data_IF_903583851653
#
_entry.id   IF_903583851653
#
_cell.length_a   1.000
_cell.length_b   1.000
_cell.length_c   1.000
_cell.angle_alpha   90.00
_cell.angle_beta   90.00
_cell.angle_gamma   90.00
#
_symmetry.space_group_name_H-M   'P 1'
#
loop_
_entity.id
_entity.type
_entity.pdbx_description
1 polymer ?
#
# COMPACT_ATOMS: atom_id res chain seq x y z
N UNK A 1 11.78 -7.28 -5.14
CA UNK A 1 12.99 -6.38 -4.78
C UNK A 1 12.90 -5.16 -3.94
N UNK A 2 14.00 -4.57 -3.12
CA UNK A 2 13.92 -3.18 -2.33
C UNK A 2 14.89 -2.31 -2.57
N UNK A 3 15.14 -1.29 -2.55
CA UNK A 3 16.54 -0.69 -3.21
C UNK A 3 16.94 -0.24 -1.74
N UNK A 4 15.93 0.02 -0.84
CA UNK A 4 16.79 0.64 0.57
C UNK A 4 16.18 -0.04 1.18
N UNK A 5 16.17 -0.52 2.87
CA UNK A 5 15.68 -1.57 3.92
C UNK A 5 14.41 -1.18 3.98
N UNK A 6 13.60 -1.59 4.52
CA UNK A 6 11.97 -0.92 4.66
C UNK A 6 11.44 -0.23 3.71
N UNK A 7 11.66 0.02 2.61
CA UNK A 7 11.49 0.77 1.40
C UNK A 7 10.29 -0.10 0.56
N UNK A 8 9.81 1.12 -0.37
CA UNK A 8 8.92 0.44 -1.52
C UNK A 8 9.33 -1.23 -2.24
N UNK A 9 9.14 -2.03 -2.42
CA UNK A 9 8.62 -3.01 -3.03
C UNK A 9 8.47 -2.97 -4.40
N UNK A 10 9.80 -3.95 -5.41
CA UNK A 10 9.13 -3.65 -6.60
C UNK A 10 9.25 -5.07 -6.87
N UNK A 11 8.36 -5.32 -8.05
CA UNK A 11 8.08 -7.20 -8.69
C UNK A 11 8.88 -6.98 -10.01
N UNK A 12 9.84 -8.08 -10.11
CA UNK A 12 10.24 -8.24 -11.08
C UNK A 12 10.15 -9.42 -11.71
N UNK A 13 10.26 -9.92 -13.16
CA UNK A 13 10.36 -11.39 -13.31
C UNK A 13 12.34 -11.44 -13.63
N UNK A 14 11.88 -12.93 -12.70
CA UNK A 14 13.67 -13.34 -12.23
C UNK A 14 14.47 -13.66 -13.69
N UNK A 15 13.86 -13.54 -15.12
CA UNK A 15 14.68 -13.74 -16.07
C UNK A 15 15.22 -15.20 -16.17
N UNK A 16 14.71 -15.86 -15.26
CA UNK A 16 15.90 -16.97 -15.48
C UNK A 16 17.17 -17.09 -14.46
N UNK A 17 16.78 -16.58 -13.54
CA UNK A 17 17.66 -16.68 -12.50
C UNK A 17 17.22 -16.94 -11.32
N UNK A 18 17.56 -17.60 -10.22
CA UNK A 18 17.45 -17.69 -8.93
C UNK A 18 17.64 -17.10 -7.99
N UNK A 19 17.72 -16.42 -7.24
CA UNK A 19 17.89 -15.09 -6.47
C UNK A 19 17.50 -15.41 -4.77
N UNK A 20 17.94 -15.77 -3.91
CA UNK A 20 17.66 -15.86 -3.01
C UNK A 20 17.14 -14.32 -1.97
N UNK A 21 16.91 -14.42 -0.90
CA UNK A 21 16.74 -13.26 0.02
C UNK A 21 18.31 -13.05 0.41
N UNK A 22 18.13 -11.54 0.37
CA UNK A 22 19.36 -10.96 0.55
C UNK A 22 20.37 -10.86 -0.26
N UNK A 23 20.52 -11.69 -1.85
CA UNK A 23 20.82 -11.36 -2.49
C UNK A 23 20.59 -10.08 -3.59
N UNK A 24 21.85 -9.23 -3.58
CA UNK A 24 21.94 -8.29 -4.63
C UNK A 24 21.66 -8.23 -6.30
N UNK A 25 20.54 -8.04 -6.64
CA UNK A 25 20.40 -7.94 -7.99
C UNK A 25 19.86 -6.80 -8.62
N UNK A 26 20.18 -6.77 -10.16
CA UNK A 26 20.37 -5.96 -11.02
C UNK A 26 18.93 -5.58 -11.59
N UNK A 27 18.06 -4.38 -11.23
CA UNK A 27 17.09 -3.64 -11.89
C UNK A 27 16.70 -2.95 -13.22
N UNK A 28 16.73 -2.85 -13.94
CA UNK A 28 16.82 -2.38 -15.15
C UNK A 28 15.87 -0.71 -14.64
N UNK A 29 16.45 -0.08 -14.79
CA UNK A 29 15.83 1.68 -14.33
C UNK A 29 15.82 2.29 -15.97
N UNK A 30 15.23 3.44 -16.02
CA UNK A 30 15.21 4.43 -17.05
C UNK A 30 16.88 4.81 -17.19
N UNK A 31 17.31 5.43 -16.25
CA UNK A 31 18.68 5.78 -16.13
C UNK A 31 20.04 4.60 -16.06
N UNK A 32 19.69 3.42 -16.14
CA UNK A 32 20.55 1.99 -16.17
C UNK A 32 20.49 1.45 -15.48
N UNK A 33 20.75 0.18 -15.04
CA UNK A 33 20.92 -1.07 -13.88
C UNK A 33 21.20 -0.38 -13.12
N UNK A 34 20.37 -0.52 -11.90
CA UNK A 34 20.25 -0.33 -10.06
C UNK A 34 20.82 -1.31 -9.30
N UNK A 35 21.35 -1.11 -8.30
CA UNK A 35 21.87 -2.65 -7.64
C UNK A 35 20.13 -2.48 -6.34
N UNK A 36 19.18 -3.64 -6.37
CA UNK A 36 18.32 -3.72 -5.43
C UNK A 36 19.09 -4.71 -4.24
N UNK A 37 18.48 -5.22 -3.22
CA UNK A 37 18.52 -6.26 -2.48
C UNK A 37 16.83 -7.23 -2.87
N UNK A 38 17.09 -8.69 -2.88
CA UNK A 38 16.41 -9.58 -3.36
C UNK A 38 15.57 -9.72 -1.81
N UNK A 39 14.22 -9.49 -1.37
CA UNK A 39 13.24 -9.39 -0.43
C UNK A 39 12.73 -10.82 -0.05
N UNK A 40 12.10 -11.32 -1.38
CA UNK A 40 11.36 -12.68 -1.92
C UNK A 40 12.25 -13.01 -2.90
N UNK A 41 12.38 -14.20 -2.69
CA UNK A 41 12.51 -15.39 -3.51
C UNK A 41 11.55 -15.65 -4.34
N UNK A 42 11.66 -15.48 -5.83
CA UNK A 42 11.10 -16.29 -7.04
C UNK A 42 10.39 -16.84 -6.52
N UNK A 43 8.77 -16.94 -7.11
CA UNK A 43 7.61 -17.62 -6.25
C UNK A 43 6.70 -17.96 -7.41
N UNK A 44 6.35 -18.84 -7.91
CA UNK A 44 5.41 -19.08 -9.25
C UNK A 44 3.73 -18.24 -8.91
N UNK A 45 2.94 -18.07 -9.61
CA UNK A 45 2.02 -17.49 -9.66
C UNK A 45 0.91 -18.09 -11.08
N UNK A 46 -0.26 -18.25 -9.99
CA UNK A 46 -1.36 -18.43 -11.28
C UNK A 46 -1.68 -17.89 -12.23
N UNK A 47 -1.27 -16.72 -12.09
CA UNK A 47 -2.04 -15.93 -13.39
C UNK A 47 -0.57 -15.38 -13.77
N UNK A 48 -0.91 -14.86 -15.24
CA UNK A 48 0.13 -14.16 -16.47
C UNK A 48 0.38 -12.71 -15.89
N UNK A 49 1.24 -12.40 -15.59
CA UNK A 49 1.69 -10.42 -14.80
C UNK A 49 2.45 -10.40 -15.69
N UNK A 50 1.53 -9.48 -16.70
CA UNK A 50 2.59 -8.87 -18.05
C UNK A 50 3.31 -7.89 -17.82
N UNK A 51 3.94 -7.07 -18.31
CA UNK A 51 4.55 -5.97 -17.89
C UNK A 51 5.69 -6.05 -16.85
N UNK A 52 6.27 -6.90 -16.20
CA UNK A 52 7.03 -6.86 -15.27
C UNK A 52 8.33 -6.98 -15.65
N UNK A 53 9.30 -5.67 -15.64
CA UNK A 53 10.83 -5.77 -15.37
C UNK A 53 11.60 -6.55 -15.46
N UNK A 54 12.59 -7.29 -16.48
CA UNK A 54 12.98 -8.76 -16.17
C UNK A 54 14.00 -7.83 -15.49
N UNK A 55 14.91 -9.05 -14.37
CA UNK A 55 15.89 -8.92 -13.53
C UNK A 55 17.17 -9.05 -14.52
N UNK A 56 18.32 -8.25 -14.32
CA UNK A 56 19.14 -8.14 -15.71
C UNK A 56 20.42 -9.17 -14.70
N UNK A 57 20.09 -9.82 -14.07
CA UNK A 57 20.85 -10.90 -13.19
C UNK A 57 21.31 -10.30 -11.70
N UNK A 58 22.82 -11.16 -11.03
CA UNK A 58 22.95 -10.25 -10.18
C UNK A 58 24.06 -9.47 -10.39
N UNK A 59 23.91 -8.81 -9.17
CA UNK A 59 25.30 -7.82 -9.02
C UNK A 59 26.56 -8.03 -9.40
N UNK A 60 27.59 -7.70 -9.84
CA UNK A 60 28.79 -8.07 -9.64
C UNK A 60 29.44 -6.70 -9.10
N UNK A 61 30.82 -6.86 -8.64
CA UNK A 61 31.37 -6.19 -8.04
C UNK A 61 31.79 -4.51 -8.28
N UNK A 62 32.04 -4.42 -9.76
CA UNK A 62 31.64 -2.79 -10.09
C UNK A 62 30.25 -2.29 -9.57
N UNK A 63 29.17 -3.20 -10.05
CA UNK A 63 28.06 -2.40 -9.32
C UNK A 63 28.25 -2.19 -7.67
N UNK A 64 28.33 -2.91 -7.32
CA UNK A 64 27.95 -3.03 -5.88
C UNK A 64 28.79 -1.57 -5.40
N UNK A 65 30.77 -1.60 -5.65
CA UNK A 65 31.37 -0.52 -5.39
C UNK A 65 30.67 1.20 -5.99
N UNK A 66 30.14 0.95 -7.23
CA UNK A 66 29.57 2.06 -7.55
C UNK A 66 27.94 2.27 -6.54
N UNK A 67 27.07 1.62 -6.16
CA UNK A 67 25.82 1.42 -5.24
C UNK A 67 26.53 2.29 -3.88
N UNK A 68 27.99 1.75 -3.23
CA UNK A 68 28.21 2.02 -2.52
C UNK A 68 28.69 3.59 -2.23
N UNK A 69 29.34 4.11 -3.51
CA UNK A 69 29.62 5.38 -3.91
C UNK A 69 28.37 6.21 -4.01
N UNK A 70 27.71 6.10 -4.47
CA UNK A 70 25.88 6.32 -4.77
C UNK A 70 25.44 6.90 -3.35
N UNK A 71 25.16 5.92 -2.08
CA UNK A 71 24.93 5.71 -1.47
C UNK A 71 25.73 6.77 -0.26
N UNK A 72 27.15 7.03 -0.28
CA UNK A 72 27.69 8.18 0.29
C UNK A 72 27.69 9.33 -0.36
N UNK A 73 27.36 9.77 -1.51
CA UNK A 73 26.87 10.82 -1.96
C UNK A 73 25.64 11.37 -1.95
N UNK A 74 24.71 10.32 -1.79
CA UNK A 74 23.47 10.75 -1.08
C UNK A 74 23.55 10.68 0.46
N UNK A 75 23.87 10.47 1.32
CA UNK A 75 24.04 10.59 2.40
C UNK A 75 24.59 11.99 3.10
N UNK A 76 25.91 12.51 2.19
CA UNK A 76 26.62 13.73 2.13
C UNK A 76 25.47 14.86 1.77
N UNK A 77 24.53 14.63 0.46
CA UNK A 77 24.13 16.01 0.26
C UNK A 77 22.67 15.82 0.87
N UNK A 78 22.54 14.76 1.70
CA UNK A 78 21.72 15.13 2.38
C UNK A 78 21.87 15.54 3.79
N UNK A 79 22.62 14.88 4.32
CA UNK A 79 23.98 16.07 5.21
C UNK A 79 23.88 17.76 5.04
N UNK A 80 24.57 18.09 4.24
CA UNK A 80 24.83 19.27 3.36
C UNK A 80 23.00 20.02 3.28
N UNK A 81 22.02 19.27 2.82
CA UNK A 81 20.58 20.06 2.57
C UNK A 81 20.07 20.30 3.91
N UNK A 82 20.76 19.08 4.80
CA UNK A 82 19.85 19.57 6.17
C UNK A 82 20.65 21.36 7.09
N UNK A 83 21.71 21.00 6.76
CA UNK A 83 22.71 22.57 7.42
C UNK A 83 22.10 23.31 6.65
N UNK A 84 21.95 23.14 5.10
CA UNK A 84 21.98 24.47 4.53
C UNK A 84 20.01 24.85 4.74
N UNK A 85 19.39 24.40 4.49
CA UNK A 85 17.88 24.50 5.07
C UNK A 85 17.81 25.26 6.99
N UNK A 86 18.79 24.45 7.36
CA UNK A 86 18.46 25.14 8.89
C UNK A 86 19.62 26.60 8.51
N UNK A 87 20.23 27.00 7.76
CA UNK A 87 21.06 28.25 7.73
C UNK A 87 19.99 29.31 7.01
N UNK A 88 19.30 28.71 6.31
CA UNK A 88 18.53 29.43 5.38
C UNK A 88 16.89 29.70 6.46
N UNK A 89 16.65 29.18 7.34
CA UNK A 89 15.59 29.16 8.23
C UNK A 89 13.69 28.55 7.78
N UNK A 90 14.25 28.01 6.39
CA UNK A 90 13.03 27.65 5.62
C UNK A 90 12.02 26.31 6.51
N UNK A 91 11.27 26.74 6.82
CA UNK A 91 10.25 25.40 7.29
C UNK A 91 10.29 24.49 6.50
N UNK A 92 11.21 23.52 6.08
CA UNK A 92 10.82 22.46 5.43
C UNK A 92 11.68 21.19 6.10
N UNK A 93 11.62 20.10 5.84
CA UNK A 93 12.10 18.86 6.39
C UNK A 93 12.56 17.75 5.20
N UNK A 94 13.74 17.46 4.93
CA UNK A 94 14.06 16.36 4.03
C UNK A 94 14.00 15.64 4.14
N UNK A 95 12.92 14.48 3.13
CA UNK A 95 12.73 13.15 3.52
C UNK A 95 13.84 12.35 2.99
N UNK A 96 13.96 12.56 1.82
CA UNK A 96 14.71 11.51 0.95
C UNK A 96 15.74 11.82 0.00
N UNK A 97 16.54 11.85 -0.44
CA UNK A 97 17.60 12.16 -1.43
C UNK A 97 17.97 10.97 -2.42
N UNK A 98 17.86 11.32 -3.74
CA UNK A 98 18.53 10.32 -4.54
C UNK A 98 19.10 11.32 -5.97
N UNK A 99 20.37 10.26 -6.68
CA UNK A 99 21.38 10.98 -6.74
C UNK A 99 21.27 10.24 -8.14
N UNK A 100 21.41 10.58 -9.40
CA UNK A 100 21.36 10.10 -10.71
C UNK A 100 23.08 10.36 -11.29
N UNK A 101 23.74 9.30 -11.16
CA UNK A 101 24.97 9.18 -11.49
C UNK A 101 25.32 9.98 -13.32
N UNK A 102 24.24 9.11 -14.12
CA UNK A 102 24.41 9.67 -15.40
C UNK A 102 24.23 11.04 -15.66
N UNK A 103 23.65 12.28 -14.96
CA UNK A 103 23.38 13.26 -15.27
C UNK A 103 23.90 13.75 -14.65
N UNK A 104 24.55 13.47 -13.50
CA UNK A 104 25.02 14.11 -12.18
C UNK A 104 23.96 14.92 -11.40
N UNK A 105 22.85 14.85 -11.18
CA UNK A 105 21.87 15.54 -10.88
C UNK A 105 21.50 14.69 -9.28
N UNK A 106 21.60 15.57 -8.50
CA UNK A 106 20.50 15.40 -7.17
C UNK A 106 19.26 15.94 -7.04
N UNK A 107 18.34 14.79 -6.64
CA UNK A 107 16.81 15.09 -6.53
C UNK A 107 16.63 15.02 -4.84
N UNK A 108 16.49 16.28 -4.16
CA UNK A 108 16.10 16.16 -2.65
C UNK A 108 14.48 16.27 -2.50
N UNK A 109 13.93 15.30 -2.20
CA UNK A 109 12.57 15.40 -1.51
C UNK A 109 12.30 16.23 -0.50
N UNK A 110 11.56 16.98 -0.33
CA UNK A 110 11.10 17.31 1.12
C UNK A 110 9.50 17.72 1.53
N UNK A 111 9.42 17.49 2.45
CA UNK A 111 7.90 18.13 3.10
C UNK A 111 8.02 19.61 3.61
N UNK A 112 6.81 20.32 3.37
CA UNK A 112 6.34 21.68 4.18
C UNK A 112 5.26 21.60 4.50
N UNK A 113 4.71 22.34 5.51
CA UNK A 113 3.36 22.86 6.14
C UNK A 113 3.35 23.82 4.63
N UNK A 114 3.50 24.66 3.92
CA UNK A 114 2.90 25.27 3.30
C UNK A 114 4.28 25.64 1.76
N UNK A 115 3.87 26.64 0.76
CA UNK A 115 4.96 26.59 -0.09
C UNK A 115 6.04 27.51 0.45
N UNK A 116 7.02 27.12 -0.05
CA UNK A 116 8.16 27.46 0.16
C UNK A 116 9.18 28.44 -0.80
N UNK A 117 9.61 29.62 -0.42
CA UNK A 117 10.77 30.08 -1.34
C UNK A 117 11.94 29.49 -1.32
N UNK A 118 12.55 28.28 -2.04
CA UNK A 118 13.98 27.77 -1.88
C UNK A 118 14.91 28.13 -3.01
N UNK A 119 15.07 29.30 -4.02
CA UNK A 119 15.71 29.29 -4.92
C UNK A 119 16.85 30.19 -4.55
N UNK A 120 17.03 30.39 -3.00
CA UNK A 120 18.54 30.84 -2.47
C UNK A 120 19.12 29.31 -1.94
N UNK A 121 18.31 28.55 -1.55
CA UNK A 121 18.90 27.25 -1.08
C UNK A 121 19.39 26.08 -2.34
N UNK A 122 19.02 26.31 -3.49
CA UNK A 122 18.89 25.54 -4.50
C UNK A 122 20.18 25.81 -4.92
N UNK A 123 20.62 27.41 -5.23
CA UNK A 123 21.94 27.94 -5.83
C UNK A 123 23.32 27.68 -4.60
N UNK A 124 22.71 27.51 -3.43
CA UNK A 124 23.74 27.19 -2.26
C UNK A 124 24.21 25.80 -2.51
N UNK A 125 23.11 24.53 -2.49
CA UNK A 125 22.97 23.28 -2.84
C UNK A 125 24.38 22.91 -3.82
N UNK A 126 23.72 23.41 -5.12
CA UNK A 126 24.24 23.22 -6.46
C UNK A 126 25.68 24.12 -6.12
N UNK A 127 26.37 24.70 -5.96
CA UNK A 127 27.40 25.36 -5.33
C UNK A 127 28.33 24.08 -4.34
N UNK A 128 27.65 23.89 -3.56
CA UNK A 128 28.74 22.68 -2.31
C UNK A 128 28.41 21.47 -2.62
N UNK A 129 27.72 20.67 -3.39
CA UNK A 129 27.19 19.58 -4.12
C UNK A 129 28.14 19.82 -5.35
N UNK A 130 28.41 20.78 -6.33
CA UNK A 130 28.84 20.77 -7.41
C UNK A 130 28.23 19.45 -8.59
N UNK A 131 26.90 19.85 -8.42
CA UNK A 131 25.92 19.31 -9.34
C UNK A 131 24.57 20.03 -9.55
N UNK A 132 23.86 19.75 -10.46
CA UNK A 132 22.19 19.80 -10.29
C UNK A 132 21.33 19.51 -9.48
N UNK A 133 20.59 20.51 -9.02
CA UNK A 133 20.07 19.87 -7.76
C UNK A 133 18.38 20.58 -8.14
N UNK A 134 17.65 19.68 -8.10
CA UNK A 134 15.99 19.36 -8.05
C UNK A 134 15.22 19.35 -6.74
N UNK A 135 14.88 20.31 -6.40
CA UNK A 135 13.98 20.08 -5.20
C UNK A 135 12.33 19.74 -5.71
N UNK A 136 12.08 18.55 -5.14
CA UNK A 136 10.80 17.99 -5.17
C UNK A 136 9.75 18.27 -3.57
N UNK A 137 8.94 19.09 -3.21
CA UNK A 137 7.88 18.80 -2.57
C UNK A 137 6.88 17.82 -2.84
N UNK A 138 6.96 16.94 -1.54
CA UNK A 138 5.98 15.71 -1.49
C UNK A 138 4.91 15.89 -0.48
N UNK A 139 3.84 15.43 -0.49
CA UNK A 139 2.57 15.11 0.28
C UNK A 139 2.84 13.81 1.28
N UNK A 140 2.17 14.16 2.66
CA UNK A 140 2.56 13.12 3.62
C UNK A 140 2.39 11.94 3.55
N UNK A 141 1.52 11.50 2.72
CA UNK A 141 1.45 10.17 1.50
C UNK A 141 2.55 9.99 1.21
N UNK A 142 3.12 10.37 0.32
CA UNK A 142 4.65 9.97 -0.30
C UNK A 142 5.83 10.35 0.49
N UNK A 143 5.73 10.82 1.71
CA UNK A 143 6.83 10.68 2.60
C UNK A 143 6.50 9.68 3.47
N UNK A 144 5.41 9.15 3.76
CA UNK A 144 5.10 7.52 4.41
C UNK A 144 5.61 6.79 3.66
N UNK A 145 5.24 6.44 2.27
CA UNK A 145 5.72 5.33 1.27
C UNK A 145 6.80 5.34 1.10
N UNK A 146 7.92 6.99 1.13
CA UNK A 146 9.59 6.81 0.97
C UNK A 146 10.08 6.43 2.28
N UNK A 147 9.72 6.58 3.27
CA UNK A 147 10.26 6.27 4.56
C UNK A 147 9.68 4.90 5.03
N UNK A 148 8.81 4.05 4.34
CA UNK A 148 8.41 2.93 4.83
C UNK A 148 7.49 2.67 6.03
N UNK A 149 7.78 1.67 6.59
CA UNK A 149 7.47 1.12 8.13
C UNK A 149 5.80 0.28 8.10
N UNK A 150 5.60 0.17 9.54
CA UNK A 150 4.05 -0.70 9.65
C UNK A 150 3.24 0.34 9.57
N UNK A 151 1.93 0.04 9.39
CA UNK A 151 0.76 0.65 9.52
C UNK A 151 -0.21 0.05 11.05
N UNK A 152 -1.13 0.93 10.98
CA UNK A 152 -1.82 0.49 12.16
C UNK A 152 -2.74 -0.86 12.08
N UNK A 153 -2.42 -1.85 10.87
CA UNK A 153 -2.56 -3.03 11.11
C UNK A 153 -1.82 -3.95 10.95
N UNK A 154 -0.32 -3.11 11.18
CA UNK A 154 0.65 -4.30 11.99
C UNK A 154 1.11 -4.87 10.43
N UNK A 155 0.89 -4.57 9.30
CA UNK A 155 1.73 -4.85 7.83
C UNK A 155 1.94 -3.68 7.12
N UNK A 156 3.09 -3.73 6.71
CA UNK A 156 3.85 -2.99 5.92
C UNK A 156 3.01 -2.10 5.24
N UNK A 157 3.03 -0.79 5.14
CA UNK A 157 2.31 0.30 4.76
C UNK A 157 1.48 -0.14 2.53
N UNK A 158 0.67 0.02 2.43
CA UNK A 158 0.03 -0.51 1.66
C UNK A 158 0.53 0.00 0.45
N UNK A 159 0.92 1.68 0.68
CA UNK A 159 1.35 2.64 0.11
C UNK A 159 2.84 2.15 -0.40
N UNK A 160 3.69 1.55 0.15
CA UNK A 160 4.65 1.08 -0.05
C UNK A 160 5.22 -0.14 -0.41
N UNK A 161 4.07 -0.62 -0.90
CA UNK A 161 3.77 -2.38 -0.90
C UNK A 161 3.23 -2.13 -2.27
N UNK A 162 2.14 -2.70 -2.19
CA UNK A 162 1.34 -2.56 -3.17
C UNK A 162 -0.06 -2.03 -3.99
N UNK A 163 -0.22 -1.08 -3.20
CA UNK A 163 -1.26 0.39 -3.95
C UNK A 163 -0.36 1.31 -4.44
N UNK A 164 -0.53 1.72 -5.74
CA UNK A 164 0.36 2.64 -6.42
C UNK A 164 -0.63 3.70 -6.77
N UNK A 165 -1.86 3.67 -7.03
CA UNK A 165 -2.97 4.51 -7.39
C UNK A 165 -4.22 4.91 -6.05
N UNK A 166 -4.27 6.49 -5.72
CA UNK A 166 -4.98 6.84 -4.49
C UNK A 166 -6.00 7.67 -5.14
N UNK A 167 -7.24 6.57 -4.49
CA UNK A 167 -8.63 7.56 -4.95
C UNK A 167 -8.70 7.87 -3.45
N UNK A 168 -9.68 9.75 -3.79
CA UNK A 168 -10.16 10.22 -2.90
C UNK A 168 -11.13 8.81 -1.70
N UNK A 169 -10.92 9.26 -0.29
CA UNK A 169 -11.58 8.62 0.93
C UNK A 169 -12.34 9.56 1.33
N UNK A 170 -13.09 8.93 1.82
CA UNK A 170 -14.16 9.43 2.51
C UNK A 170 -14.41 8.44 4.24
N UNK A 171 -15.28 9.13 4.81
CA UNK A 171 -15.63 8.83 6.23
C UNK A 171 -16.57 8.29 6.00
N UNK A 172 -17.65 7.97 5.29
CA UNK A 172 -18.72 7.01 4.72
C UNK A 172 -18.10 6.00 4.71
N UNK A 173 -17.25 5.80 3.90
CA UNK A 173 -16.57 4.10 3.70
C UNK A 173 -15.67 3.36 5.13
N UNK A 174 -15.89 4.45 5.89
CA UNK A 174 -15.39 3.96 7.15
C UNK A 174 -16.69 3.43 7.91
N UNK A 175 -17.65 3.93 7.73
CA UNK A 175 -18.67 3.75 8.80
C UNK A 175 -19.44 2.42 7.63
N UNK A 176 -19.41 2.11 6.25
CA UNK A 176 -19.70 1.36 5.31
C UNK A 176 -18.82 -0.13 5.73
N UNK A 177 -17.96 -0.11 7.11
CA UNK A 177 -16.68 -1.15 7.27
C UNK A 177 -16.77 -0.89 8.38
N UNK A 178 -17.88 -0.39 9.24
CA UNK A 178 -18.37 -0.54 10.56
C UNK A 178 -17.62 -0.51 11.68
N UNK A 179 -16.21 0.41 11.13
CA UNK A 179 -15.07 1.16 11.87
C UNK A 179 -15.70 2.32 12.72
N UNK A 180 -15.30 2.44 14.02
CA UNK A 180 -15.56 3.87 14.69
C UNK A 180 -14.90 5.01 13.98
N UNK A 181 -16.32 5.82 13.82
CA UNK A 181 -15.52 7.09 13.42
C UNK A 181 -14.51 8.47 14.34
N UNK A 182 -13.28 7.88 14.41
CA UNK A 182 -12.66 8.69 15.37
C UNK A 182 -11.05 8.58 14.66
N UNK A 183 -11.11 10.03 14.34
CA UNK A 183 -9.87 10.10 13.43
C UNK A 183 -8.54 9.29 13.47
N UNK A 184 -8.12 9.18 15.04
CA UNK A 184 -7.01 8.29 15.54
C UNK A 184 -7.07 6.97 14.63
N UNK A 185 -8.41 6.39 14.93
CA UNK A 185 -8.75 5.09 14.47
C UNK A 185 -8.68 5.12 12.74
N UNK A 186 -9.26 5.60 12.18
CA UNK A 186 -9.41 6.09 10.59
C UNK A 186 -8.43 6.22 9.88
N UNK A 187 -7.17 7.11 10.31
CA UNK A 187 -6.01 7.81 10.02
C UNK A 187 -4.74 6.60 9.70
N UNK A 188 -4.44 6.97 8.72
CA UNK A 188 -2.90 5.78 8.36
C UNK A 188 -1.33 6.42 8.92
N UNK A 189 -0.88 6.38 8.70
CA UNK A 189 1.09 6.63 9.41
C UNK A 189 0.96 7.64 8.84
N UNK A 190 0.06 8.53 7.40
CA UNK A 190 0.47 9.11 6.59
C UNK A 190 0.24 10.50 7.37
N UNK A 191 -1.18 10.17 8.23
CA UNK A 191 -1.96 11.46 9.41
C UNK A 191 -3.41 11.79 8.38
N UNK A 192 -3.58 11.10 7.22
CA UNK A 192 -4.61 11.19 6.20
C UNK A 192 -5.75 10.07 6.49
N UNK A 193 -6.76 9.82 6.24
CA UNK A 193 -7.80 8.59 6.28
C UNK A 193 -7.14 7.49 5.17
N UNK A 194 -6.79 6.29 5.93
CA UNK A 194 -6.56 4.82 5.80
C UNK A 194 -7.28 5.13 3.90
N UNK A 195 -6.03 4.51 3.01
CA UNK A 195 -6.09 4.20 1.98
C UNK A 195 -6.86 3.06 1.81
N UNK A 196 -6.40 1.70 2.51
CA UNK A 196 -7.31 0.52 2.30
C UNK A 196 -8.78 0.60 2.83
N UNK A 197 -9.18 1.80 2.92
CA UNK A 197 -10.46 1.95 3.21
C UNK A 197 -11.20 2.00 2.05
N UNK A 198 -11.03 2.33 0.77
CA UNK A 198 -11.24 2.41 -0.43
C UNK A 198 -10.72 0.86 -1.20
N UNK A 199 -9.39 1.45 -0.86
CA UNK A 199 -9.21 -0.43 -1.13
C UNK A 199 -10.07 -1.57 -1.03
N UNK A 200 -10.94 -1.53 -0.14
CA UNK A 200 -11.34 -2.82 0.55
C UNK A 200 -13.28 -2.48 0.33
N UNK A 201 -13.67 -0.99 0.28
CA UNK A 201 -14.88 -0.85 0.01
C UNK A 201 -15.56 -1.29 -0.77
N UNK A 202 -15.24 -1.80 -2.24
CA UNK A 202 -16.16 -2.39 -3.07
C UNK A 202 -16.54 -3.92 -2.27
N UNK A 203 -15.95 -4.61 -1.96
CA UNK A 203 -15.73 -6.08 -0.98
C UNK A 203 -16.71 -5.90 -0.09
N UNK A 204 -16.35 -4.70 0.56
CA UNK A 204 -17.95 -4.76 1.77
C UNK A 204 -19.42 -4.15 0.87
N UNK A 205 -19.10 -3.22 -0.19
CA UNK A 205 -20.60 -2.88 -0.50
C UNK A 205 -21.33 -4.41 -1.36
N UNK A 206 -20.25 -5.03 -2.23
CA UNK A 206 -20.57 -6.91 -2.50
C UNK A 206 -21.35 -7.82 -1.89
N UNK A 207 -20.43 -7.47 -0.40
CA UNK A 207 -21.15 -8.42 0.39
C UNK A 207 -22.29 -7.75 1.12
N UNK A 208 -22.79 -6.85 1.29
CA UNK A 208 -23.95 -5.98 2.24
C UNK A 208 -25.02 -6.14 1.08
N UNK A 209 -24.74 -6.41 -0.23
CA UNK A 209 -25.77 -6.43 -1.49
C UNK A 209 -26.62 -7.90 -1.24
N UNK A 210 -25.28 -8.79 -0.77
CA UNK A 210 -25.91 -10.15 -1.20
C UNK A 210 -26.27 -10.90 0.46
N UNK A 211 -25.43 -10.29 1.32
CA UNK A 211 -25.74 -10.96 3.18
C UNK A 211 -27.52 -10.17 3.66
N UNK A 212 -28.20 -11.16 4.25
CA UNK A 212 -28.70 -10.42 5.56
C UNK A 212 -28.73 -9.25 5.89
N UNK A 213 -29.52 -8.89 6.39
CA UNK A 213 -28.89 -7.53 6.95
C UNK A 213 -29.13 -7.59 8.53
N UNK A 214 -28.29 -6.74 9.51
CA UNK A 214 -28.46 -7.14 11.14
C UNK A 214 -29.80 -6.95 11.60
N UNK A 215 -30.53 -8.02 12.47
CA UNK A 215 -31.93 -8.39 12.60
C UNK A 215 -32.53 -8.96 12.10
N UNK A 216 -31.97 -9.34 10.69
CA UNK A 216 -33.00 -10.59 9.95
C UNK A 216 -32.94 -11.55 10.71
N UNK A 217 -34.39 -12.39 10.87
CA UNK A 217 -34.37 -13.18 11.13
C UNK A 217 -33.82 -14.97 9.66
N UNK A 218 -33.01 -15.54 10.43
CA UNK A 218 -32.16 -16.89 9.06
C UNK A 218 -31.96 -17.85 9.81
N UNK A 219 -32.07 -18.66 9.00
CA UNK A 219 -31.53 -20.06 8.86
C UNK A 219 -30.15 -20.28 8.97
N UNK A 220 -29.53 -21.39 9.92
CA UNK A 220 -28.31 -21.82 9.48
C UNK A 220 -27.99 -23.50 9.44
N UNK A 221 -27.13 -23.86 9.11
CA UNK A 221 -26.72 -25.32 9.56
C UNK A 221 -26.51 -25.65 10.52
N UNK A 222 -26.37 -24.50 11.86
CA UNK A 222 -26.63 -24.84 13.29
C UNK A 222 -27.68 -24.47 14.27
N UNK A 223 -28.75 -24.03 13.34
CA UNK A 223 -30.42 -23.80 13.76
C UNK A 223 -30.82 -22.20 13.30
N UNK A 224 -31.92 -21.86 13.31
CA UNK A 224 -32.56 -20.24 13.55
C UNK A 224 -31.63 -19.53 14.21
N UNK A 225 -31.88 -18.17 13.74
CA UNK A 225 -31.25 -17.28 14.62
C UNK A 225 -31.61 -15.99 14.23
N UNK A 226 -30.64 -14.96 14.58
CA UNK A 226 -31.00 -13.90 14.42
C UNK A 226 -29.55 -13.21 13.35
N UNK A 227 -29.14 -12.43 12.74
CA UNK A 227 -28.03 -11.40 12.32
C UNK A 227 -27.91 -10.79 13.45
N UNK A 228 -26.76 -10.68 14.45
CA UNK A 228 -26.07 -9.81 14.98
C UNK A 228 -24.99 -8.88 14.47
N UNK A 229 -24.34 -9.54 13.14
CA UNK A 229 -22.83 -8.60 12.48
C UNK A 229 -22.27 -9.52 11.10
N UNK A 230 -21.68 -9.05 10.91
CA UNK A 230 -21.26 -9.70 9.35
C UNK A 230 -19.74 -9.56 9.83
N UNK A 231 -18.62 -10.12 9.13
CA UNK A 231 -17.13 -10.64 9.02
C UNK A 231 -16.75 -11.02 8.03
N UNK A 232 -17.13 -9.57 6.92
CA UNK A 232 -16.58 -9.16 5.39
C UNK A 232 -15.37 -10.42 5.08
N UNK A 233 -14.19 -9.66 6.25
CA UNK A 233 -13.27 -10.37 5.20
C UNK A 233 -12.60 -12.03 5.44
N UNK A 234 -14.01 -12.47 6.32
CA UNK A 234 -13.54 -14.13 6.29
C UNK A 234 -15.10 -14.68 5.64
N UNK A 235 -15.97 -13.72 4.62
CA UNK A 235 -17.29 -14.05 4.22
C UNK A 235 -17.97 -14.30 4.92
N UNK A 236 -18.21 -14.37 6.14
CA UNK A 236 -19.31 -15.05 7.22
C UNK A 236 -20.30 -13.82 7.81
N UNK A 237 -21.38 -14.39 8.12
CA UNK A 237 -22.27 -13.80 8.88
C UNK A 237 -22.59 -14.52 10.50
N UNK A 238 -22.74 -12.98 11.23
CA UNK A 238 -22.44 -13.74 12.64
C UNK A 238 -24.21 -13.47 12.71
N UNK A 239 -24.22 -14.74 13.94
CA UNK A 239 -25.89 -15.12 14.24
C UNK A 239 -25.72 -15.56 15.61
N UNK A 240 -26.89 -15.12 15.87
CA UNK A 240 -27.72 -15.50 17.29
C UNK A 240 -28.54 -16.33 17.50
N UNK A 241 -27.92 -17.43 17.64
CA UNK A 241 -28.95 -18.59 17.38
C UNK A 241 -30.02 -18.51 18.55
N UNK A 242 -31.35 -18.96 18.36
CA UNK A 242 -32.30 -18.86 18.95
C UNK A 242 -32.68 -19.57 20.24
N UNK A 243 -31.76 -20.71 20.10
CA UNK A 243 -31.66 -21.93 21.02
C UNK A 243 -30.40 -21.59 21.86
N UNK A 244 -30.20 -21.34 23.23
CA UNK A 244 -29.43 -20.97 23.96
C UNK A 244 -28.93 -19.41 23.89
N UNK A 245 -28.94 -18.80 22.66
CA UNK A 245 -28.49 -17.45 22.64
C UNK A 245 -26.85 -17.46 21.95
N UNK A 246 -26.47 -18.45 21.68
CA UNK A 246 -25.27 -18.98 21.19
C UNK A 246 -25.06 -17.77 19.78
N UNK A 247 -23.61 -17.65 19.84
CA UNK A 247 -23.14 -16.68 18.36
C UNK A 247 -22.73 -17.84 17.50
N UNK A 248 -23.10 -17.93 16.40
CA UNK A 248 -22.05 -18.67 15.43
C UNK A 248 -21.88 -17.77 14.24
N UNK A 249 -20.76 -17.78 13.62
CA UNK A 249 -20.17 -17.50 12.12
C UNK A 249 -20.18 -18.27 11.31
N UNK A 250 -21.22 -18.18 10.48
CA UNK A 250 -21.88 -18.69 9.28
C UNK A 250 -20.75 -18.39 8.02
N UNK A 251 -20.69 -18.87 7.52
CA UNK A 251 -20.58 -18.90 5.58
C UNK A 251 -21.51 -18.04 5.31
N UNK A 252 -21.76 -17.22 4.68
CA UNK A 252 -22.69 -16.56 3.71
C UNK A 252 -23.67 -17.07 3.26
N UNK A 253 -22.83 -17.96 2.05
CA UNK A 253 -23.52 -19.10 1.37
C UNK A 253 -24.22 -19.86 1.85
N UNK A 254 -23.83 -20.33 3.13
CA UNK A 254 -24.53 -21.24 3.99
C UNK A 254 -26.01 -20.87 4.65
N UNK A 255 -25.76 -19.45 4.62
CA UNK A 255 -27.49 -18.40 5.79
C UNK A 255 -28.06 -18.39 4.22
N UNK A 256 -29.36 -18.98 4.87
CA UNK A 256 -30.80 -19.03 3.72
C UNK A 256 -31.76 -17.41 4.57
N UNK A 257 -31.76 -16.70 3.69
CA UNK A 257 -33.08 -15.55 4.63
C UNK A 257 -34.49 -16.36 4.09
N UNK A 258 -35.47 -15.98 5.06
CA UNK A 258 -36.66 -16.59 4.37
C UNK A 258 -36.99 -16.23 3.37
N UNK A 259 -36.78 -14.67 2.57
CA UNK A 259 -37.08 -14.04 1.13
C UNK A 259 -35.99 -14.69 0.21
N UNK A 260 -34.83 -15.15 0.20
CA UNK A 260 -34.46 -16.48 -0.48
C UNK A 260 -34.94 -17.71 -1.04
N UNK A 261 -35.12 -18.42 0.45
CA UNK A 261 -35.72 -19.71 0.24
C UNK A 261 -36.97 -19.39 -0.63
N UNK A 262 -38.31 -18.24 -0.92
CA UNK A 262 -39.80 -18.35 -1.52
C UNK A 262 -38.75 -17.86 -2.79
N UNK A 263 -37.69 -17.11 -2.74
CA UNK A 263 -37.96 -16.53 -4.31
C UNK A 263 -37.20 -17.91 -5.37
N UNK A 264 -36.41 -19.17 -4.56
CA UNK A 264 -35.97 -19.97 -4.90
C UNK A 264 -36.57 -20.99 -4.87
N UNK A 265 -38.20 -21.16 -4.18
CA UNK A 265 -39.24 -22.23 -4.34
C UNK A 265 -40.13 -21.08 -5.42
N UNK A 266 -40.46 -20.04 -5.74
CA UNK A 266 -41.41 -19.73 -6.56
C UNK A 266 -40.74 -18.71 -8.04
N UNK A 267 -39.50 -18.65 -7.87
CA UNK A 267 -38.98 -17.99 -9.02
C UNK A 267 -38.90 -19.01 -10.43
N UNK A 268 -38.37 -20.48 -10.24
CA UNK A 268 -38.22 -21.42 -10.83
C UNK A 268 -39.96 -21.57 -11.72
N UNK A 269 -40.71 -21.42 -10.91
CA UNK A 269 -42.17 -21.52 -11.65
C UNK A 269 -42.39 -20.54 -12.56
N UNK A 270 -42.10 -19.40 -12.92
CA UNK A 270 -42.25 -18.65 -13.52
C UNK A 270 -41.25 -17.98 -15.15
N UNK A 271 -40.28 -19.29 -15.27
CA UNK A 271 -39.86 -19.13 -16.22
C UNK A 271 -39.86 -20.42 -17.39
N UNK A 272 -41.28 -21.15 -16.70
CA UNK A 272 -41.64 -22.39 -17.80
C UNK A 272 -42.91 -21.47 -18.57
N UNK A 273 -43.31 -20.78 -18.31
CA UNK A 273 -44.73 -19.98 -18.77
C UNK A 273 -44.56 -18.97 -20.11
N UNK A 274 -43.59 -18.90 -20.89
CA UNK A 274 -43.26 -18.38 -21.79
C UNK A 274 -42.57 -18.44 -22.79
#
# INVERSE_FOLDING_TARGET
VSFTRYGRLYYLDPGGHSPKVGDKVLVPTDSGPEVAECVWAPQWVSEEIDGLPVCAGPAGDEHLDRDETNRRRRAEARSVSKRLIKRHELPMKIVGVDYLDADNVYTVYFSAPHRVDFRALVRDLARNLRARVELRQIGPRDEARLQGGIGPCGRDLCCATFLKDFEPVSVRMAKDQDLPVNPLRIAGACGRLMCCLKYEHPLYQEFRASAPRTGAAVDTPEGSGTVVGHNVPSDSVIVRLNDGGRRCACSRASVCSPRRQHDERYGAERSDEE
#
